data_IF_526159042635
#
_entry.id   IF_526159042635
#
_cell.length_a   1.000
_cell.length_b   1.000
_cell.length_c   1.000
_cell.angle_alpha   90.00
_cell.angle_beta   90.00
_cell.angle_gamma   90.00
#
_symmetry.space_group_name_H-M   'P 1'
#
loop_
_entity.id
_entity.type
_entity.pdbx_description
1 polymer ?
#
# COMPACT_ATOMS: atom_id res chain seq x y z
N UNK A 1 -18.15 -3.37 14.11
CA UNK A 1 -16.96 -3.77 15.26
C UNK A 1 -16.05 -2.61 14.27
N UNK A 2 -15.58 -1.32 14.93
CA UNK A 2 -14.26 -0.55 14.45
C UNK A 2 -12.79 -0.92 14.53
N UNK A 3 -13.30 -1.33 12.44
CA UNK A 3 -11.65 -1.68 11.76
C UNK A 3 -10.38 -0.64 12.66
N UNK A 4 -10.07 -0.15 13.12
CA UNK A 4 -9.22 0.22 14.07
C UNK A 4 -9.03 -0.54 15.24
N UNK A 5 -9.40 -1.04 16.30
CA UNK A 5 -9.48 -1.94 17.47
C UNK A 5 -9.02 -2.98 16.75
N UNK A 6 -9.72 -3.61 16.01
CA UNK A 6 -8.78 -4.74 15.53
C UNK A 6 -7.64 -5.20 15.08
N UNK A 7 -7.30 -4.17 14.18
CA UNK A 7 -5.79 -3.70 13.88
C UNK A 7 -4.58 -3.95 14.69
N UNK A 8 -5.04 -3.08 16.10
CA UNK A 8 -4.40 -2.68 17.03
C UNK A 8 -4.00 -3.87 17.75
N UNK A 9 -5.25 -4.85 18.04
CA UNK A 9 -5.25 -5.91 19.17
C UNK A 9 -4.36 -7.05 17.75
N UNK A 10 -4.53 -7.05 16.72
CA UNK A 10 -3.51 -8.32 15.99
C UNK A 10 -2.51 -7.22 16.00
N UNK A 11 -2.18 -6.43 16.15
CA UNK A 11 -0.45 -5.72 16.51
C UNK A 11 -0.19 -6.19 17.40
N UNK A 12 -1.19 -6.26 18.75
CA UNK A 12 -0.31 -6.53 19.96
C UNK A 12 -0.13 -8.12 20.02
N UNK A 13 -1.06 -9.01 19.59
CA UNK A 13 -1.31 -9.68 19.77
C UNK A 13 -0.27 -10.90 18.88
N UNK A 14 0.38 -10.04 17.73
CA UNK A 14 1.52 -10.59 16.64
C UNK A 14 0.95 -11.52 15.71
N UNK A 15 -0.11 -11.47 15.24
CA UNK A 15 -1.07 -12.20 14.33
C UNK A 15 -0.87 -11.16 13.12
N UNK A 16 0.09 -11.21 12.43
CA UNK A 16 0.35 -10.24 11.25
C UNK A 16 0.46 -11.26 10.00
N UNK A 17 -0.30 -12.01 9.46
CA UNK A 17 0.12 -13.12 8.30
C UNK A 17 0.63 -11.91 7.12
N UNK A 18 0.16 -10.67 7.40
CA UNK A 18 0.81 -10.16 5.92
C UNK A 18 1.99 -9.41 6.45
N UNK A 19 2.71 -9.27 7.79
CA UNK A 19 3.57 -9.25 7.88
C UNK A 19 5.31 -10.02 7.53
N UNK A 20 5.62 -10.16 6.38
CA UNK A 20 6.92 -11.05 6.53
C UNK A 20 7.76 -11.05 6.84
N UNK A 21 8.11 -9.56 7.53
CA UNK A 21 9.25 -8.61 7.66
C UNK A 21 9.85 -8.28 6.47
N UNK A 22 9.77 -8.51 5.29
CA UNK A 22 10.62 -8.52 3.83
C UNK A 22 9.85 -7.47 3.31
N UNK A 23 10.35 -6.81 2.39
CA UNK A 23 9.59 -5.92 0.81
C UNK A 23 8.57 -6.88 0.31
N UNK A 24 7.67 -6.43 -0.28
CA UNK A 24 6.51 -7.07 -1.01
C UNK A 24 7.59 -7.29 -2.70
N UNK A 25 7.68 -8.25 -3.05
CA UNK A 25 8.46 -8.58 -4.14
C UNK A 25 7.23 -8.08 -5.62
N UNK A 26 6.41 -8.03 -5.31
CA UNK A 26 5.73 -7.11 -6.62
C UNK A 26 5.94 -5.86 -6.75
N UNK A 27 6.48 -5.30 -6.08
CA UNK A 27 6.99 -3.89 -5.22
C UNK A 27 8.47 -3.42 -6.07
N UNK A 28 8.95 -4.50 -6.09
CA UNK A 28 10.68 -4.34 -6.18
C UNK A 28 10.84 -5.19 -7.79
N UNK A 29 10.40 -5.53 -7.93
CA UNK A 29 9.59 -6.16 -9.67
C UNK A 29 9.25 -4.85 -10.40
N UNK A 30 8.28 -4.36 -9.66
CA UNK A 30 7.55 -3.26 -10.76
C UNK A 30 8.66 -2.39 -11.01
N UNK A 31 9.06 -1.81 -9.24
CA UNK A 31 10.36 -0.75 -9.77
C UNK A 31 11.77 -0.72 -10.43
N UNK A 32 11.65 -2.14 -10.49
CA UNK A 32 12.91 -2.27 -11.72
C UNK A 32 12.53 -2.12 -13.25
N UNK A 33 11.60 -3.43 -13.38
CA UNK A 33 11.42 -3.47 -14.81
C UNK A 33 10.63 -2.54 -15.57
N UNK A 34 10.36 -1.07 -14.44
CA UNK A 34 9.60 -0.37 -15.14
C UNK A 34 10.71 1.08 -15.08
N UNK A 35 11.96 0.79 -14.44
CA UNK A 35 12.67 1.58 -14.10
C UNK A 35 12.02 3.41 -13.19
N UNK A 36 11.47 3.08 -12.60
CA UNK A 36 11.19 3.76 -11.70
C UNK A 36 11.60 4.52 -10.84
N UNK A 37 12.03 5.91 -11.69
CA UNK A 37 13.27 6.78 -10.84
C UNK A 37 13.09 7.33 -9.40
N UNK A 38 13.99 7.16 -8.88
CA UNK A 38 14.21 8.16 -7.38
C UNK A 38 13.67 8.92 -6.94
N UNK A 39 12.32 9.21 -6.23
CA UNK A 39 11.86 10.32 -5.93
C UNK A 39 11.07 10.87 -5.23
N UNK A 40 10.50 11.62 -4.65
CA UNK A 40 8.98 11.42 -3.45
C UNK A 40 8.76 10.48 -3.89
N UNK A 41 8.33 9.78 -2.66
CA UNK A 41 7.28 8.46 -2.17
C UNK A 41 6.74 8.31 -1.24
N UNK A 42 4.96 8.28 -1.26
CA UNK A 42 4.06 8.06 -0.27
C UNK A 42 4.07 6.01 -0.20
N UNK A 43 4.31 5.85 0.95
CA UNK A 43 3.28 4.46 1.78
C UNK A 43 2.17 4.63 2.19
N UNK A 44 1.10 3.99 1.58
CA UNK A 44 -0.46 4.50 2.56
C UNK A 44 -0.69 2.39 2.93
N UNK A 45 -0.57 2.13 4.58
CA UNK A 45 -1.23 1.17 4.97
C UNK A 45 0.18 0.98 5.46
N UNK A 46 1.50 1.27 5.50
CA UNK A 46 3.05 1.15 5.74
C UNK A 46 3.50 -0.38 6.78
N UNK A 47 2.47 -0.29 7.60
CA UNK A 47 1.94 -1.58 9.09
C UNK A 47 4.20 -1.01 9.63
N UNK A 48 4.28 -1.94 9.31
CA UNK A 48 6.05 -1.95 10.04
C UNK A 48 7.28 -1.57 9.20
N UNK A 49 6.57 -1.41 8.20
CA UNK A 49 7.76 -0.03 7.33
C UNK A 49 8.76 -0.94 6.50
N UNK A 50 8.56 -2.11 6.26
CA UNK A 50 8.94 -3.21 5.59
C UNK A 50 9.48 -2.69 4.19
N UNK A 51 8.23 -2.15 3.01
CA UNK A 51 8.42 -1.36 1.82
C UNK A 51 9.00 0.20 1.62
N UNK A 52 8.51 0.82 2.78
CA UNK A 52 9.03 1.83 2.72
C UNK A 52 10.85 1.85 2.77
N UNK A 53 11.11 1.58 4.32
CA UNK A 53 12.54 1.06 4.42
C UNK A 53 13.32 0.54 2.87
N UNK A 54 12.63 -0.47 2.13
CA UNK A 54 13.30 -0.53 1.11
C UNK A 54 13.39 -0.03 0.22
N UNK A 55 12.59 1.07 -0.51
CA UNK A 55 12.32 2.27 -1.34
C UNK A 55 13.28 3.54 -0.80
N UNK A 56 13.28 3.41 0.26
CA UNK A 56 14.64 4.37 1.06
C UNK A 56 16.07 3.90 0.36
N UNK A 57 16.15 2.59 0.52
CA UNK A 57 17.06 2.21 0.17
C UNK A 57 17.71 2.08 -0.96
N UNK A 58 16.36 2.09 -2.07
CA UNK A 58 16.76 2.25 -3.40
C UNK A 58 16.63 3.79 -3.75
N UNK A 59 16.97 4.97 -2.58
CA UNK A 59 17.14 6.29 -3.05
C UNK A 59 15.94 7.08 -3.09
N UNK A 60 14.52 6.76 -2.77
CA UNK A 60 13.47 7.30 -3.10
C UNK A 60 13.45 7.98 -1.18
N UNK A 61 12.91 9.38 -1.41
CA UNK A 61 12.29 9.87 -0.25
C UNK A 61 11.07 9.78 0.30
N UNK A 62 10.99 8.79 1.21
CA UNK A 62 10.20 8.19 1.46
C UNK A 62 9.01 8.53 3.02
N UNK A 63 7.89 9.00 2.24
CA UNK A 63 6.94 9.43 3.29
C UNK A 63 5.85 8.22 3.83
N UNK A 64 5.85 7.79 5.18
CA UNK A 64 4.61 6.48 5.22
C UNK A 64 3.78 7.03 6.31
N UNK A 65 2.55 6.53 5.91
CA UNK A 65 1.42 6.77 6.97
C UNK A 65 0.77 5.47 7.30
N UNK A 66 0.68 5.36 8.64
CA UNK A 66 -0.46 4.03 8.73
C UNK A 66 -1.77 4.41 9.95
N UNK A 67 -2.45 4.01 10.18
CA UNK A 67 -3.16 4.67 11.59
C UNK A 67 -3.26 3.41 12.71
N UNK A 68 -2.18 2.85 12.41
CA UNK A 68 -1.77 2.27 13.80
C UNK A 68 -0.24 2.59 14.26
N UNK A 69 -0.42 3.43 15.80
CA UNK A 69 0.36 3.51 16.61
C UNK A 69 1.51 2.76 16.46
N UNK A 70 1.33 1.11 17.09
CA UNK A 70 2.42 0.17 17.16
C UNK A 70 2.73 0.38 15.89
N UNK A 71 1.80 -0.09 15.10
CA UNK A 71 3.21 -0.38 13.60
C UNK A 71 3.86 1.14 12.91
N UNK A 72 3.59 2.31 13.68
CA UNK A 72 4.25 3.23 13.38
C UNK A 72 5.68 2.94 13.97
N UNK A 73 5.56 2.39 15.63
CA UNK A 73 6.71 2.58 16.09
C UNK A 73 7.44 1.41 15.84
N UNK A 74 7.01 0.37 15.78
CA UNK A 74 7.71 -0.97 14.82
C UNK A 74 8.55 -0.51 13.70
N UNK A 75 8.00 0.76 12.78
CA UNK A 75 8.50 1.12 11.34
C UNK A 75 9.52 1.71 11.47
N UNK A 76 9.68 2.83 12.69
CA UNK A 76 10.58 3.75 13.43
C UNK A 76 11.75 3.43 13.84
N UNK A 77 11.57 2.11 14.77
CA UNK A 77 12.65 1.02 15.20
C UNK A 77 13.30 0.33 14.05
N UNK A 78 12.85 -0.37 13.08
CA UNK A 78 12.79 -0.82 12.37
C UNK A 78 14.30 -0.49 10.94
N UNK A 79 13.74 1.41 10.71
CA UNK A 79 14.27 2.12 9.91
C UNK A 79 15.79 1.98 10.43
N UNK A 80 15.48 2.83 12.12
CA UNK A 80 16.72 3.07 12.69
C UNK A 80 17.70 2.06 12.38
N UNK A 81 17.47 0.87 12.58
CA UNK A 81 18.21 -0.40 12.53
C UNK A 81 18.61 -0.84 11.33
N UNK A 82 17.58 -0.40 10.03
CA UNK A 82 18.50 -0.44 8.88
C UNK A 82 19.08 0.86 8.23
N UNK A 83 19.67 1.62 9.05
CA UNK A 83 20.25 2.80 8.68
C UNK A 83 19.67 3.60 7.90
N UNK A 84 18.33 3.86 7.69
CA UNK A 84 17.57 4.45 6.58
C UNK A 84 17.00 5.96 6.89
N UNK A 85 16.39 6.68 5.79
CA UNK A 85 15.61 8.22 6.54
C UNK A 85 14.16 7.99 6.02
N UNK A 86 12.76 7.56 7.01
CA UNK A 86 11.85 7.51 6.51
C UNK A 86 10.78 8.12 7.33
N UNK A 87 10.24 9.14 6.61
CA UNK A 87 9.26 10.09 7.81
C UNK A 87 7.96 9.09 7.71
N UNK A 88 7.67 8.60 9.08
CA UNK A 88 6.67 8.05 9.41
C UNK A 88 5.73 8.38 10.64
N UNK A 89 4.35 8.50 10.02
CA UNK A 89 3.22 9.56 10.63
C UNK A 89 2.22 8.40 11.28
N UNK A 90 1.37 8.29 12.22
CA UNK A 90 -0.03 7.61 12.63
C UNK A 90 -0.75 8.40 11.79
N UNK A 91 -1.46 8.18 10.55
CA UNK A 91 -2.28 9.15 9.89
C UNK A 91 -3.89 8.33 9.39
N UNK A 92 -4.76 8.67 9.43
CA UNK A 92 -6.05 8.23 8.12
C UNK A 92 -5.79 8.87 7.12
N UNK A 93 -5.19 8.18 6.22
CA UNK A 93 -5.43 8.33 4.58
C UNK A 93 -6.45 9.11 3.99
N UNK A 94 -7.69 8.89 4.55
CA UNK A 94 -9.09 8.83 4.30
C UNK A 94 -9.48 10.31 4.97
N UNK A 95 -8.77 10.81 5.83
CA UNK A 95 -9.50 11.68 6.59
C UNK A 95 -8.40 12.98 6.91
N UNK A 96 -7.18 12.77 7.26
CA UNK A 96 -6.29 13.93 7.35
C UNK A 96 -5.46 13.93 6.29
N UNK A 97 -4.76 15.44 6.58
CA UNK A 97 -3.46 15.75 5.71
C UNK A 97 -2.35 15.36 5.89
N UNK A 98 -1.41 14.72 4.54
CA UNK A 98 -0.22 14.15 4.27
C UNK A 98 0.78 15.27 3.96
N UNK A 99 1.32 15.39 4.54
CA UNK A 99 2.47 16.81 4.23
C UNK A 99 3.67 15.81 3.37
N UNK A 100 4.31 16.68 2.45
CA UNK A 100 4.99 16.06 1.49
C UNK A 100 4.76 16.10 0.34
N UNK A 101 3.48 16.08 -0.36
CA UNK A 101 3.20 16.37 -1.53
C UNK A 101 4.10 17.12 -2.43
N UNK A 102 4.04 17.31 -3.63
CA UNK A 102 2.95 16.37 -4.56
C UNK A 102 4.19 15.12 -4.45
N UNK A 103 4.09 14.19 -4.89
CA UNK A 103 4.69 12.67 -4.58
C UNK A 103 4.91 12.43 -6.59
N UNK A 104 5.75 11.55 -6.55
CA UNK A 104 6.04 11.03 -7.56
C UNK A 104 5.68 9.54 -7.96
N UNK A 105 5.28 8.96 -6.83
CA UNK A 105 5.23 7.67 -6.75
C UNK A 105 4.56 7.21 -5.24
N UNK A 106 3.43 6.51 -5.33
CA UNK A 106 2.44 6.57 -4.53
C UNK A 106 2.14 4.57 -4.48
N UNK A 107 2.52 4.41 -3.57
CA UNK A 107 2.86 2.26 -3.09
C UNK A 107 1.35 2.22 -2.14
N UNK A 108 0.52 1.55 -1.97
CA UNK A 108 -0.09 0.66 -1.30
C UNK A 108 -0.30 -1.04 -1.01
N UNK A 109 -0.33 -1.69 0.02
CA UNK A 109 -0.37 -3.18 0.10
C UNK A 109 -1.04 -3.22 0.82
N UNK A 110 -2.67 -3.43 0.31
CA UNK A 110 -3.88 -4.14 0.77
C UNK A 110 -4.47 -2.65 1.53
N UNK A 111 -4.12 -2.17 1.47
CA UNK A 111 -5.02 -0.38 1.94
C UNK A 111 -6.29 -0.13 0.85
N UNK A 112 -5.86 -0.33 -0.20
CA UNK A 112 -7.25 0.26 -0.78
C UNK A 112 -8.61 -0.90 -0.99
N UNK A 113 -8.08 -1.91 -0.79
CA UNK A 113 -8.66 -3.07 -1.05
C UNK A 113 -9.91 -3.42 0.44
N UNK A 114 -9.50 -2.68 1.48
CA UNK A 114 -10.25 -2.49 3.01
C UNK A 114 -11.12 -2.28 2.57
N UNK A 115 -11.57 -0.72 1.49
CA UNK A 115 -12.54 -0.22 1.49
C UNK A 115 -13.93 -1.39 0.99
N UNK A 116 -15.07 -1.28 1.68
CA UNK A 116 -15.92 -2.68 0.57
C UNK A 116 -17.17 -1.86 -0.22
N UNK A 117 -17.11 -0.16 -0.03
CA UNK A 117 -18.37 0.62 -0.61
C UNK A 117 -17.21 1.44 -1.67
N UNK A 118 -18.08 1.12 -3.03
CA UNK A 118 -17.10 2.13 -4.16
C UNK A 118 -17.18 2.68 -3.96
N UNK A 119 -17.98 4.07 -3.69
CA UNK A 119 -17.73 5.45 -3.41
C UNK A 119 -16.53 5.42 -2.50
N UNK A 120 -16.16 4.54 -1.40
CA UNK A 120 -14.72 4.99 -0.65
C UNK A 120 -13.57 4.70 -1.78
N UNK A 121 -13.70 3.75 -2.61
CA UNK A 121 -12.97 2.74 -3.28
C UNK A 121 -12.17 4.17 -4.32
N UNK A 122 -13.51 4.80 -4.70
CA UNK A 122 -13.56 6.33 -5.72
C UNK A 122 -12.65 7.61 -5.05
N UNK A 123 -13.44 7.43 -3.92
CA UNK A 123 -12.74 8.62 -2.80
C UNK A 123 -11.21 8.51 -2.51
N UNK A 124 -10.58 7.15 -2.05
CA UNK A 124 -9.43 6.72 -2.03
C UNK A 124 -8.68 7.20 -3.41
N UNK A 125 -8.53 6.68 -4.55
CA UNK A 125 -8.76 7.11 -5.58
C UNK A 125 -8.45 8.48 -5.79
N UNK A 126 -9.36 9.14 -5.33
CA UNK A 126 -9.06 10.60 -5.83
C UNK A 126 -8.31 11.38 -5.09
N UNK A 127 -8.37 10.55 -3.94
CA UNK A 127 -7.11 11.49 -2.34
C UNK A 127 -5.89 10.72 -3.38
N UNK A 128 -5.51 9.77 -3.31
CA UNK A 128 -3.98 9.72 -4.05
C UNK A 128 -3.70 10.18 -5.79
N UNK A 129 -4.74 10.69 -6.33
CA UNK A 129 -4.67 11.43 -7.29
C UNK A 129 -3.85 12.91 -6.47
N UNK A 130 -4.81 13.64 -5.81
CA UNK A 130 -4.21 14.46 -5.46
C UNK A 130 -2.88 15.03 -4.65
N UNK A 131 -2.25 13.72 -3.99
CA UNK A 131 -1.26 13.66 -3.66
C UNK A 131 0.07 13.30 -4.80
N UNK A 132 -0.37 13.04 -5.78
CA UNK A 132 0.76 12.49 -7.19
C UNK A 132 0.62 14.42 -8.32
N UNK A 133 2.08 14.44 -7.87
CA UNK A 133 2.77 15.28 -9.43
C UNK A 133 1.55 14.78 -10.82
N UNK A 134 1.88 15.86 -11.63
CA UNK A 134 1.70 15.36 -13.23
C UNK A 134 2.48 14.13 -13.51
N UNK A 135 1.98 13.00 -14.14
CA UNK A 135 2.58 11.88 -14.51
C UNK A 135 2.93 10.67 -13.42
N UNK A 136 2.64 11.35 -12.31
CA UNK A 136 2.84 10.66 -10.83
C UNK A 136 2.16 9.08 -10.97
N UNK A 137 3.19 8.16 -10.43
CA UNK A 137 2.55 6.52 -10.76
C UNK A 137 2.04 6.19 -8.99
N UNK A 138 1.15 5.52 -9.03
CA UNK A 138 0.33 4.68 -8.21
C UNK A 138 0.32 3.06 -8.51
N UNK A 139 1.37 2.77 -7.56
CA UNK A 139 1.00 1.10 -7.39
C UNK A 139 -0.12 0.50 -6.55
N UNK A 140 -0.62 0.04 -6.45
CA UNK A 140 -1.76 -0.97 -5.63
C UNK A 140 -1.39 -2.03 -5.78
N UNK A 141 -1.49 -3.05 -4.65
CA UNK A 141 -1.58 -4.87 -4.25
C UNK A 141 -2.61 -4.36 -3.85
N UNK A 142 -3.88 -5.70 -4.42
CA UNK A 142 -5.59 -5.68 -4.07
C UNK A 142 -5.65 -7.21 -3.92
N UNK A 143 -6.35 -7.74 -2.96
CA UNK A 143 -6.74 -8.78 -2.45
C UNK A 143 -7.76 -9.28 -3.68
N UNK A 144 -7.36 -10.33 -4.53
CA UNK A 144 -8.39 -10.83 -6.12
C UNK A 144 -8.97 -12.01 -5.63
N UNK A 145 -10.57 -11.09 -6.36
CA UNK A 145 -11.48 -12.16 -6.27
C UNK A 145 -11.61 -13.28 -7.07
N UNK A 146 -10.74 -13.84 -7.67
CA UNK A 146 -10.55 -14.91 -9.05
C UNK A 146 -10.21 -15.83 -7.95
N UNK A 147 -10.26 -16.05 -6.67
CA UNK A 147 -10.25 -17.31 -5.44
C UNK A 147 -11.05 -17.46 -4.84
N UNK A 148 -11.63 -18.81 -4.64
CA UNK A 148 -12.63 -18.58 -3.26
C UNK A 148 -12.06 -17.61 -1.80
N UNK A 149 -13.37 -17.20 -1.77
CA UNK A 149 -12.93 -16.19 0.21
C UNK A 149 -12.28 -17.15 1.09
N UNK A 150 -11.19 -16.36 1.55
CA UNK A 150 -10.80 -16.97 2.93
C UNK A 150 -11.53 -16.09 4.13
N UNK A 151 -11.51 -16.82 5.13
CA UNK A 151 -11.49 -16.66 6.55
C UNK A 151 -10.79 -17.58 7.49
N UNK A 152 -10.03 -17.08 8.20
CA UNK A 152 -9.55 -15.47 7.79
C UNK A 152 -8.42 -15.09 6.38
N UNK A 153 -8.52 -13.88 5.89
CA UNK A 153 -8.19 -14.13 4.75
C UNK A 153 -8.02 -12.06 4.37
N UNK A 154 -7.25 -11.64 3.24
CA UNK A 154 -7.43 -10.33 2.58
C UNK A 154 -8.88 -10.34 2.08
N UNK A 155 -9.40 -8.84 2.24
CA UNK A 155 -10.46 -8.53 1.36
C UNK A 155 -10.12 -8.43 -0.42
N UNK A 156 -11.37 -8.94 -0.55
CA UNK A 156 -11.11 -9.70 -2.10
C UNK A 156 -12.37 -8.11 -2.94
N UNK A 157 -11.21 -7.97 -4.35
CA UNK A 157 -12.00 -7.16 -5.29
C UNK A 157 -11.66 -7.67 -6.71
N UNK A 158 -12.91 -7.75 -6.95
CA UNK A 158 -12.83 -7.98 -8.86
C UNK A 158 -11.80 -6.85 -9.78
N UNK A 159 -11.17 -7.33 -10.66
CA UNK A 159 -10.72 -6.41 -11.64
C UNK A 159 -11.71 -5.05 -11.98
N UNK A 160 -12.99 -5.20 -12.05
CA UNK A 160 -13.88 -4.20 -12.42
C UNK A 160 -13.79 -3.60 -11.29
N UNK A 161 -13.80 -4.19 -9.98
CA UNK A 161 -14.14 -2.92 -8.95
C UNK A 161 -12.73 -1.68 -8.99
N UNK A 162 -11.96 -2.66 -9.34
CA UNK A 162 -10.38 -1.38 -9.44
C UNK A 162 -10.41 -0.86 -10.69
N UNK A 163 -10.92 -1.12 -11.47
CA UNK A 163 -10.98 -0.18 -13.07
C UNK A 163 -11.83 1.15 -12.88
N UNK A 164 -13.16 0.58 -12.37
CA UNK A 164 -14.50 1.43 -11.99
C UNK A 164 -13.88 2.73 -10.49
N UNK A 165 -13.07 2.12 -9.87
CA UNK A 165 -12.43 3.28 -8.75
C UNK A 165 -11.33 4.34 -9.40
N UNK A 166 -10.69 3.54 -10.08
CA UNK A 166 -9.62 4.80 -10.38
C UNK A 166 -9.50 5.42 -11.55
N UNK A 167 -10.19 4.71 -13.18
CA UNK A 167 -9.93 5.14 -14.49
C UNK A 167 -10.55 6.94 -14.30
N UNK A 168 -11.53 7.08 -13.44
CA UNK A 168 -11.90 8.51 -13.64
C UNK A 168 -10.74 9.91 -13.37
N UNK A 169 -9.01 9.42 -12.57
CA UNK A 169 -8.68 9.77 -12.12
C UNK A 169 -6.75 9.41 -12.91
N UNK A 170 -6.92 8.13 -13.31
CA UNK A 170 -5.84 7.30 -13.77
C UNK A 170 -5.71 6.52 -15.02
N UNK A 171 -4.67 6.52 -15.44
CA UNK A 171 -4.77 5.71 -16.59
C UNK A 171 -4.01 4.55 -15.78
N UNK A 172 -4.53 3.46 -16.52
CA UNK A 172 -4.00 1.96 -15.99
C UNK A 172 -2.88 1.78 -16.83
N UNK A 173 -2.01 1.35 -16.42
CA UNK A 173 -0.31 0.68 -17.50
C UNK A 173 -0.47 -0.32 -17.38
N UNK A 174 -0.81 -1.23 -16.29
CA UNK A 174 -1.07 -2.47 -16.09
C UNK A 174 -2.39 -3.11 -15.35
N UNK A 175 -2.77 -4.25 -15.06
CA UNK A 175 -3.17 -4.89 -14.19
C UNK A 175 -3.23 -6.66 -14.49
N UNK A 176 -2.91 -6.99 -13.83
CA UNK A 176 -2.18 -8.30 -13.78
C UNK A 176 -2.89 -9.45 -12.44
N UNK A 177 -2.74 -10.62 -12.58
CA UNK A 177 -2.93 -11.37 -11.34
C UNK A 177 -1.36 -11.39 -11.04
N UNK A 178 -1.33 -11.62 -9.62
CA UNK A 178 0.30 -12.09 -8.92
C UNK A 178 -0.67 -12.64 -7.42
N UNK A 179 -0.19 -12.82 -6.50
CA UNK A 179 -0.01 -13.02 -5.09
C UNK A 179 0.65 -12.45 -3.97
N UNK A 180 0.03 -11.94 -2.80
CA UNK A 180 0.69 -11.07 -2.00
C UNK A 180 2.17 -12.34 -1.18
N UNK A 181 3.01 -11.30 -0.81
CA UNK A 181 4.01 -12.11 -0.12
C UNK A 181 3.56 -12.58 1.29
N UNK A 182 3.62 -13.49 2.33
CA UNK A 182 2.84 -13.78 3.03
C UNK A 182 3.25 -15.19 3.78
N UNK A 183 2.85 -15.01 5.03
CA UNK A 183 3.57 -16.33 6.05
C UNK A 183 2.34 -17.24 6.24
N UNK A 184 1.48 -16.84 5.36
CA UNK A 184 0.25 -18.17 5.18
C UNK A 184 1.00 -19.13 4.16
N UNK A 185 0.38 -20.73 4.26
CA UNK A 185 1.22 -21.56 3.61
C UNK A 185 1.01 -20.77 2.04
N UNK A 186 -0.41 -21.12 1.89
CA UNK A 186 -0.84 -21.03 0.09
C UNK A 186 -0.89 -19.20 0.39
N UNK A 187 -0.12 -18.50 -0.22
CA UNK A 187 -0.13 -17.36 -0.61
C UNK A 187 -1.72 -16.59 -0.87
N UNK A 188 -2.21 -15.32 -1.02
CA UNK A 188 -3.37 -15.56 -0.78
C UNK A 188 -2.85 -14.64 -2.68
N UNK A 189 -3.96 -14.72 -3.18
CA UNK A 189 -3.91 -14.08 -5.39
C UNK A 189 -4.08 -12.70 -4.93
N UNK A 190 -3.14 -11.55 -5.37
CA UNK A 190 -3.64 -10.36 -5.90
C UNK A 190 -3.95 -9.59 -7.09
N UNK A 191 -3.90 -8.26 -7.05
CA UNK A 191 -3.89 -8.03 -8.36
C UNK A 191 -3.13 -6.59 -8.12
N UNK A 192 -2.11 -6.97 -9.29
CA UNK A 192 -1.11 -5.81 -9.31
C UNK A 192 -1.60 -4.86 -10.42
N UNK A 193 -1.80 -3.40 -9.62
CA UNK A 193 -1.94 -2.61 -10.86
C UNK A 193 -1.46 -1.31 -10.40
N UNK A 194 -0.42 -0.96 -11.26
CA UNK A 194 0.01 0.24 -11.99
C UNK A 194 -0.49 1.24 -12.89
N UNK A 195 -0.63 2.24 -12.50
CA UNK A 195 -1.74 3.12 -12.86
C UNK A 195 -0.53 4.69 -13.00
N UNK A 196 -0.99 5.65 -13.90
CA UNK A 196 -0.50 7.13 -14.01
C UNK A 196 -1.31 8.08 -14.17
N UNK A 197 -1.38 8.82 -12.83
CA UNK A 197 -1.82 10.49 -12.74
C UNK A 197 -2.49 11.11 -14.41
N UNK A 198 -3.71 11.27 -14.44
CA UNK A 198 -3.77 12.31 -15.90
C UNK A 198 -3.02 13.61 -15.59
#
# INVERSE_FOLDING_TARGET
MNREINLNERYIAGDLPWDTGKYDFNLSKIVIERQIQACKAMEVGCGTGSNAIWLSQQGFSVTAVDITEIAIQRAIKKASEAGVKCKFYVRNFMKQNITGAPFGFIFDRGCFHSFDLARERNKYAKIAHSYLKKDGLWLTLVGSADEPHRDPGPPQRTARDITKAVEPYFQILSLYASHFDSNMQKPPKAWVCLMQKH
#
